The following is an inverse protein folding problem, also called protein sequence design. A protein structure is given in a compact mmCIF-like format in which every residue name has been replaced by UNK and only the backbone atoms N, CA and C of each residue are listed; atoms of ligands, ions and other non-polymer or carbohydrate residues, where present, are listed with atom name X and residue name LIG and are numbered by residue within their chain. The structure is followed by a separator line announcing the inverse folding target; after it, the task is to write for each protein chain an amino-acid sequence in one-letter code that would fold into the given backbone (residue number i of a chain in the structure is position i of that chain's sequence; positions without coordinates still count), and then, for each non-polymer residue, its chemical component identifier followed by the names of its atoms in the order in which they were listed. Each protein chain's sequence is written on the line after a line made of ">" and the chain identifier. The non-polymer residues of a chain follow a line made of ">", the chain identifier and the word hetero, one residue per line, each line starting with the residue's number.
data_IF_324037694593
#
_entry.id   IF_324037694593
#
_cell.length_a   1.000
_cell.length_b   1.000
_cell.length_c   1.000
_cell.angle_alpha   90.00
_cell.angle_beta   90.00
_cell.angle_gamma   90.00
#
_symmetry.space_group_name_H-M   'P 1'
#
loop_
_entity.id
_entity.type
_entity.pdbx_description
1 polymer ?
#
# COMPACT_ATOMS: atom_id res chain seq x y z
N UNK A 1 -36.58 11.28 -9.02
CA UNK A 1 -37.12 10.25 -7.76
C UNK A 1 -36.62 9.04 -7.77
N UNK A 2 -36.31 8.62 -7.21
CA UNK A 2 -35.49 7.28 -7.09
C UNK A 2 -36.89 6.11 -7.21
N UNK A 3 -36.17 5.01 -8.48
CA UNK A 3 -37.54 4.51 -8.83
C UNK A 3 -37.45 3.31 -7.91
N UNK A 4 -38.87 3.13 -7.05
CA UNK A 4 -39.37 2.49 -6.36
C UNK A 4 -38.34 1.32 -5.49
N UNK A 5 -37.68 0.28 -6.67
CA UNK A 5 -36.59 -0.58 -5.97
C UNK A 5 -35.33 0.18 -5.28
N UNK A 6 -35.10 1.02 -5.23
CA UNK A 6 -33.85 2.15 -4.67
C UNK A 6 -34.72 2.65 -3.51
N UNK A 7 -35.40 3.35 -3.37
CA UNK A 7 -36.26 3.69 -1.87
C UNK A 7 -36.49 2.45 -1.10
N UNK A 8 -37.21 1.01 -1.53
CA UNK A 8 -37.35 0.33 -0.60
C UNK A 8 -36.06 -0.71 -0.29
N UNK A 9 -34.54 -0.14 -0.94
CA UNK A 9 -33.21 -0.83 -0.21
C UNK A 9 -32.95 0.30 0.51
N UNK A 10 -32.84 1.51 0.23
CA UNK A 10 -32.54 2.80 1.25
C UNK A 10 -32.99 2.58 2.57
N UNK A 11 -34.52 2.52 2.57
CA UNK A 11 -35.16 2.17 4.06
C UNK A 11 -34.43 0.68 4.55
N UNK A 12 -34.76 -0.55 3.67
CA UNK A 12 -34.07 -1.59 4.33
C UNK A 12 -32.36 -1.39 5.50
N UNK A 13 -31.84 -0.63 4.44
CA UNK A 13 -30.05 0.03 4.46
C UNK A 13 -30.37 0.69 6.34
N UNK A 14 -31.29 1.25 6.36
CA UNK A 14 -31.40 2.09 7.65
C UNK A 14 -31.85 1.46 8.96
N UNK A 15 -32.87 0.51 8.63
CA UNK A 15 -33.59 -0.05 9.29
C UNK A 15 -32.96 -1.45 9.94
N UNK A 16 -31.70 -1.77 9.37
CA UNK A 16 -30.70 -2.65 9.41
C UNK A 16 -29.74 -2.48 10.79
N UNK A 17 -30.00 -4.03 11.64
CA UNK A 17 -29.62 -3.66 12.59
C UNK A 17 -27.83 -4.84 12.78
N UNK A 18 -27.96 -6.05 11.95
CA UNK A 18 -26.80 -7.07 11.65
C UNK A 18 -26.04 -6.42 10.57
N UNK A 19 -24.65 -6.50 10.89
CA UNK A 19 -23.70 -6.02 9.97
C UNK A 19 -23.35 -6.98 9.01
N UNK A 20 -23.76 -8.27 9.26
CA UNK A 20 -23.20 -8.81 8.03
C UNK A 20 -24.89 -8.87 7.00
N UNK A 21 -25.90 -8.52 6.87
CA UNK A 21 -26.66 -8.44 6.53
C UNK A 21 -26.54 -7.01 5.73
N UNK A 22 -26.18 -5.85 6.93
CA UNK A 22 -25.77 -4.65 6.34
C UNK A 22 -24.98 -4.89 4.97
N UNK A 23 -23.75 -5.53 5.34
CA UNK A 23 -22.55 -5.53 4.23
C UNK A 23 -23.23 -6.33 2.65
N UNK A 24 -24.08 -7.22 3.08
CA UNK A 24 -24.93 -7.78 1.62
C UNK A 24 -26.03 -6.85 1.26
N UNK A 25 -26.60 -5.83 1.84
CA UNK A 25 -27.26 -4.62 1.15
C UNK A 25 -26.80 -3.97 0.64
N UNK A 26 -25.56 -3.16 1.12
CA UNK A 26 -24.71 -2.53 0.63
C UNK A 26 -23.67 -3.18 -0.54
N UNK A 27 -23.50 -4.54 -0.52
CA UNK A 27 -23.02 -4.90 -1.90
C UNK A 27 -24.05 -4.72 -2.71
N UNK A 28 -25.01 -5.47 -2.97
CA UNK A 28 -26.37 -5.02 -3.37
C UNK A 28 -26.48 -3.54 -4.12
N UNK A 29 -26.29 -3.13 -3.38
CA UNK A 29 -26.49 -1.22 -3.79
C UNK A 29 -26.12 -0.94 -5.03
N UNK A 30 -24.25 -1.21 -4.65
CA UNK A 30 -23.24 -1.58 -5.19
C UNK A 30 -23.03 -1.86 -6.53
N UNK A 31 -23.44 -3.06 -6.29
CA UNK A 31 -23.20 -4.24 -7.68
C UNK A 31 -24.20 -4.03 -8.73
N UNK A 32 -25.26 -3.39 -8.02
CA UNK A 32 -26.39 -3.81 -8.72
C UNK A 32 -27.78 -2.28 -9.42
N UNK A 33 -26.76 -1.39 -8.53
CA UNK A 33 -27.83 0.29 -8.68
C UNK A 33 -26.97 1.07 -9.12
N UNK A 34 -25.55 1.29 -9.05
CA UNK A 34 -24.43 2.17 -9.33
C UNK A 34 -24.31 2.41 -10.97
N UNK A 35 -24.39 1.16 -11.92
CA UNK A 35 -24.18 1.40 -13.29
C UNK A 35 -25.48 2.26 -13.96
N UNK A 36 -26.42 2.34 -13.39
CA UNK A 36 -27.72 2.60 -13.68
C UNK A 36 -28.47 4.53 -12.91
N UNK A 37 -27.83 4.31 -11.81
CA UNK A 37 -28.50 4.54 -10.52
C UNK A 37 -26.87 5.88 -9.64
N UNK A 38 -25.97 5.59 -10.14
CA UNK A 38 -24.97 6.46 -9.59
C UNK A 38 -24.92 7.75 -8.37
N UNK A 39 -25.57 8.45 -8.90
CA UNK A 39 -25.63 9.59 -7.96
C UNK A 39 -26.61 9.12 -6.70
N UNK A 40 -27.65 8.31 -6.82
CA UNK A 40 -29.18 8.25 -6.26
C UNK A 40 -28.02 6.51 -5.08
N UNK A 41 -27.22 6.55 -5.34
CA UNK A 41 -26.36 5.10 -4.83
C UNK A 41 -25.97 6.09 -3.84
N UNK A 42 -24.68 6.96 -4.23
CA UNK A 42 -24.09 8.32 -3.42
C UNK A 42 -24.86 8.92 -2.36
N UNK A 43 -25.97 9.14 -2.77
CA UNK A 43 -26.86 9.99 -1.60
C UNK A 43 -27.14 9.15 -0.51
N UNK A 44 -27.43 7.54 -0.97
CA UNK A 44 -28.26 6.64 0.25
C UNK A 44 -26.69 6.34 1.03
N UNK A 45 -25.66 6.33 0.22
CA UNK A 45 -24.15 6.09 1.46
C UNK A 45 -23.70 7.78 1.92
N UNK A 46 -24.44 8.63 1.62
CA UNK A 46 -23.81 9.63 2.44
C UNK A 46 -25.06 9.73 3.51
N UNK A 47 -26.15 9.30 3.21
CA UNK A 47 -27.00 9.73 4.26
C UNK A 47 -26.85 8.64 5.41
N UNK A 48 -26.14 7.67 5.07
CA UNK A 48 -25.64 6.32 6.03
C UNK A 48 -24.68 6.84 7.12
N UNK A 49 -23.69 7.26 6.50
CA UNK A 49 -22.57 7.50 6.76
C UNK A 49 -23.26 9.05 7.58
N UNK A 50 -24.00 9.79 7.59
CA UNK A 50 -24.71 10.71 7.94
C UNK A 50 -25.55 10.26 9.47
N UNK A 51 -26.45 9.52 9.28
CA UNK A 51 -27.42 9.06 10.05
C UNK A 51 -27.66 7.66 10.33
N UNK A 52 -26.93 6.41 9.98
CA UNK A 52 -26.81 5.02 9.93
C UNK A 52 -27.06 4.87 11.77
N UNK A 53 -27.54 3.89 11.98
CA UNK A 53 -27.52 3.67 13.59
C UNK A 53 -26.11 2.38 13.56
N UNK A 54 -25.50 1.77 12.47
CA UNK A 54 -24.18 0.72 12.79
C UNK A 54 -22.79 1.98 12.86
N UNK A 55 -22.54 2.55 13.62
CA UNK A 55 -21.91 3.53 13.98
C UNK A 55 -20.70 2.71 13.07
N UNK A 56 -20.34 1.71 13.84
CA UNK A 56 -18.39 1.26 12.90
C UNK A 56 -18.99 1.10 11.09
N UNK A 57 -20.06 1.31 10.82
CA UNK A 57 -20.00 0.95 9.33
C UNK A 57 -20.28 2.18 8.64
N UNK A 58 -20.95 3.37 9.41
CA UNK A 58 -20.41 4.60 8.27
C UNK A 58 -19.17 5.15 8.06
N UNK A 59 -17.68 4.62 8.76
CA UNK A 59 -16.26 4.81 8.46
C UNK A 59 -16.30 4.16 7.48
N UNK A 60 -16.86 2.85 7.41
CA UNK A 60 -16.59 1.54 6.14
C UNK A 60 -17.05 1.77 4.91
N UNK A 61 -17.91 2.63 5.08
CA UNK A 61 -19.04 3.53 3.57
C UNK A 61 -18.19 4.41 3.05
N UNK A 62 -17.29 4.69 3.82
CA UNK A 62 -16.63 6.17 2.83
C UNK A 62 -15.33 6.05 1.82
N UNK A 63 -14.66 4.43 1.97
CA UNK A 63 -13.93 4.12 0.65
C UNK A 63 -15.29 3.64 -0.22
N UNK A 64 -16.15 3.60 -0.52
CA UNK A 64 -17.40 3.44 -1.07
C UNK A 64 -17.60 4.62 -1.77
N UNK A 65 -17.99 5.58 -0.82
CA UNK A 65 -17.90 7.19 -1.15
C UNK A 65 -17.44 8.09 -2.02
N UNK A 66 -15.80 7.39 -2.08
CA UNK A 66 -14.86 8.36 -1.97
C UNK A 66 -14.40 7.63 -3.50
N UNK A 67 -14.92 6.21 -3.99
CA UNK A 67 -15.11 5.50 -5.41
C UNK A 67 -15.96 6.24 -6.24
N UNK A 68 -17.16 6.28 -5.85
CA UNK A 68 -18.47 6.38 -6.22
C UNK A 68 -18.06 8.18 -6.61
N UNK A 69 -17.77 9.40 -6.21
CA UNK A 69 -17.94 10.78 -6.46
C UNK A 69 -16.81 11.13 -7.41
N UNK A 70 -17.26 12.07 -8.42
CA UNK A 70 -16.49 12.39 -9.38
C UNK A 70 -15.79 13.73 -8.45
N UNK A 71 -15.12 14.07 -9.32
CA UNK A 71 -14.57 15.29 -9.54
C UNK A 71 -15.27 16.98 -9.57
N UNK A 72 -15.56 17.34 -8.80
CA UNK A 72 -16.23 18.51 -8.61
C UNK A 72 -17.80 18.22 -7.63
N UNK A 73 -17.87 17.18 -7.39
CA UNK A 73 -18.92 16.98 -6.53
C UNK A 73 -18.87 16.36 -4.92
N UNK A 74 -19.99 16.71 -3.95
CA UNK A 74 -20.27 16.50 -2.79
C UNK A 74 -18.94 17.17 -2.31
N UNK A 75 -18.37 18.23 -2.75
CA UNK A 75 -17.08 19.16 -1.49
C UNK A 75 -17.67 18.96 0.41
N UNK A 76 -18.95 19.56 0.32
CA UNK A 76 -19.39 19.61 1.28
C UNK A 76 -19.57 19.17 2.24
N UNK A 77 -20.36 17.87 1.71
CA UNK A 77 -19.92 16.87 2.75
C UNK A 77 -18.94 16.31 3.03
N UNK A 78 -17.41 16.21 2.00
CA UNK A 78 -16.61 15.77 2.49
C UNK A 78 -16.01 16.67 3.52
N UNK A 79 -15.94 18.44 3.64
CA UNK A 79 -16.04 19.13 4.78
C UNK A 79 -16.45 19.00 5.93
N UNK A 80 -17.97 18.50 5.85
CA UNK A 80 -18.43 17.81 7.42
C UNK A 80 -17.94 16.59 7.58
N UNK A 81 -17.71 15.97 6.93
CA UNK A 81 -16.85 14.58 7.38
C UNK A 81 -15.51 14.36 7.89
N UNK A 82 -14.43 16.25 7.57
CA UNK A 82 -13.17 16.17 8.47
C UNK A 82 -13.89 16.86 9.87
N UNK A 83 -14.82 17.46 10.33
CA UNK A 83 -15.15 17.46 11.41
C UNK A 83 -15.41 16.21 12.01
N UNK A 84 -15.93 15.01 11.64
CA UNK A 84 -16.73 14.17 12.14
C UNK A 84 -14.84 13.03 12.49
N UNK A 85 -14.85 13.35 13.75
CA UNK A 85 -13.42 12.03 14.55
C UNK A 85 -13.36 10.81 13.70
N UNK A 86 -14.47 10.02 13.59
CA UNK A 86 -14.58 8.90 13.12
C UNK A 86 -14.33 8.47 11.67
N UNK A 87 -14.56 10.06 10.65
CA UNK A 87 -14.89 9.76 9.38
C UNK A 87 -13.73 10.44 8.82
N UNK A 88 -12.74 11.38 9.52
CA UNK A 88 -11.88 12.72 9.13
C UNK A 88 -11.00 11.61 7.85
N UNK A 89 -10.58 10.61 8.89
CA UNK A 89 -9.34 10.00 7.75
C UNK A 89 -9.81 9.66 6.34
N UNK A 90 -10.68 9.04 6.61
CA UNK A 90 -11.40 8.72 5.02
C UNK A 90 -11.95 9.84 4.03
N UNK A 91 -12.29 10.98 4.80
CA UNK A 91 -12.68 12.08 4.23
C UNK A 91 -12.12 13.10 3.62
N UNK A 92 -10.53 13.02 4.23
CA UNK A 92 -9.43 13.66 3.22
C UNK A 92 -8.95 12.96 2.01
N UNK A 93 -9.03 12.18 1.34
CA UNK A 93 -9.36 11.68 -0.12
C UNK A 93 -10.12 11.90 -0.82
N UNK A 94 -11.73 12.43 -0.30
CA UNK A 94 -12.77 12.38 -1.13
C UNK A 94 -12.60 13.84 -1.15
N UNK A 95 -12.28 14.95 -0.04
CA UNK A 95 -12.32 16.40 0.32
C UNK A 95 -11.06 16.63 -1.40
N UNK A 96 -10.26 15.84 -1.53
CA UNK A 96 -9.33 16.10 -2.62
C UNK A 96 -9.57 15.91 -3.99
N UNK A 97 -10.53 14.44 -3.89
CA UNK A 97 -11.13 14.54 -5.47
C UNK A 97 -12.34 15.46 -5.74
N UNK A 98 -13.12 15.63 -4.58
CA UNK A 98 -14.50 16.53 -4.95
C UNK A 98 -14.09 18.07 -4.96
N UNK A 99 -12.73 18.43 -4.31
CA UNK A 99 -12.29 20.06 -4.38
C UNK A 99 -10.95 20.43 -5.36
N UNK A 100 -10.55 19.16 -5.41
CA UNK A 100 -9.15 19.87 -6.44
C UNK A 100 -8.45 20.80 -5.38
N UNK A 101 -7.43 21.63 -6.17
CA UNK A 101 -6.70 22.26 -5.48
C UNK A 101 -7.56 23.13 -4.33
N UNK A 102 -8.25 23.69 -4.32
CA UNK A 102 -9.49 24.13 -3.35
C UNK A 102 -9.20 23.70 -1.70
N UNK A 103 -9.25 22.36 -1.88
CA UNK A 103 -8.82 21.31 -0.58
C UNK A 103 -8.14 21.29 0.05
N UNK A 104 -6.43 22.39 -0.64
CA UNK A 104 -5.36 22.54 0.06
C UNK A 104 -5.44 22.88 1.23
N UNK A 105 -5.85 24.33 1.98
CA UNK A 105 -6.05 25.07 2.84
C UNK A 105 -6.80 24.29 3.72
N UNK A 106 -7.59 23.91 3.62
CA UNK A 106 -8.79 23.42 4.84
C UNK A 106 -8.02 21.67 5.12
N UNK A 107 -7.39 21.18 4.41
CA UNK A 107 -6.19 19.89 4.63
C UNK A 107 -4.99 20.25 5.56
N UNK A 108 -4.65 21.52 4.84
CA UNK A 108 -3.10 22.08 5.42
C UNK A 108 -3.97 22.38 7.29
N UNK A 109 -5.21 23.09 7.38
CA UNK A 109 -5.63 23.04 8.91
C UNK A 109 -5.59 21.99 9.06
N UNK A 110 -6.32 21.49 8.69
CA UNK A 110 -6.38 19.49 9.32
C UNK A 110 -4.83 18.86 9.41
N UNK A 111 -3.91 19.34 9.12
CA UNK A 111 -2.31 18.66 9.46
C UNK A 111 -1.70 19.30 10.49
N UNK A 112 -1.83 20.28 10.66
CA UNK A 112 -1.34 21.46 11.63
C UNK A 112 -2.21 21.81 13.05
N UNK A 113 -3.65 21.14 12.81
CA UNK A 113 -4.49 20.98 14.46
C UNK A 113 -3.97 20.29 15.47
N UNK A 114 -3.72 20.57 16.14
CA UNK A 114 -2.69 19.50 17.57
C UNK A 114 -3.79 19.14 17.74
N UNK A 115 -5.25 19.37 18.22
CA UNK A 115 -6.46 18.72 18.47
C UNK A 115 -6.64 17.52 17.72
N UNK A 116 -6.44 17.78 16.52
CA UNK A 116 -6.79 16.59 15.84
C UNK A 116 -6.15 14.83 16.11
N UNK A 117 -6.41 13.96 15.92
CA UNK A 117 -5.95 12.66 16.37
C UNK A 117 -4.44 12.30 14.87
N UNK A 118 -3.20 12.03 15.27
CA UNK A 118 -2.19 12.14 14.71
C UNK A 118 -2.17 10.96 13.09
N UNK A 119 -3.18 10.08 13.25
CA UNK A 119 -3.34 9.23 12.14
C UNK A 119 -3.84 10.22 11.04
N UNK A 120 -4.94 11.16 11.19
CA UNK A 120 -5.31 11.94 10.57
C UNK A 120 -4.57 13.00 9.79
N UNK A 121 -4.05 13.53 10.79
CA UNK A 121 -2.82 14.80 10.53
C UNK A 121 -1.64 13.96 9.33
N UNK A 122 -1.60 12.94 9.40
CA UNK A 122 -0.85 12.16 8.73
C UNK A 122 -1.20 11.74 7.56
N UNK A 123 -1.90 11.28 7.50
CA UNK A 123 -3.04 11.24 6.35
C UNK A 123 -3.28 12.34 5.62
N UNK A 124 -3.74 13.77 6.26
CA UNK A 124 -3.15 14.98 5.46
C UNK A 124 -2.10 15.08 4.99
N UNK A 125 -1.24 15.06 5.48
CA UNK A 125 0.12 15.15 4.97
C UNK A 125 0.67 14.19 3.23
N UNK A 126 0.34 13.20 3.75
CA UNK A 126 0.24 11.87 2.87
C UNK A 126 -0.49 12.73 1.75
N UNK A 127 -1.80 12.79 1.47
CA UNK A 127 -2.61 12.78 0.62
C UNK A 127 -2.25 14.45 -0.02
N UNK A 128 -1.79 15.58 0.77
CA UNK A 128 -0.92 16.87 0.01
C UNK A 128 0.04 16.39 -0.67
N UNK A 129 0.87 15.51 -0.56
CA UNK A 129 2.11 14.81 -0.85
C UNK A 129 1.63 14.34 -2.49
N UNK A 130 0.56 13.33 -2.63
CA UNK A 130 0.02 12.39 -3.27
C UNK A 130 -0.69 13.56 -4.58
N UNK A 131 -1.32 14.18 -4.26
CA UNK A 131 -2.21 15.16 -5.29
C UNK A 131 -1.22 16.84 -5.54
N UNK A 132 -0.59 17.04 -4.87
CA UNK A 132 0.78 17.87 -5.18
C UNK A 132 2.01 17.85 -5.77
N UNK A 133 2.16 16.66 -5.67
CA UNK A 133 2.90 15.88 -6.28
C UNK A 133 4.88 16.19 -5.47
N UNK A 134 4.46 16.32 -4.20
CA UNK A 134 5.48 17.65 -2.79
C UNK A 134 5.65 16.08 -2.21
N UNK A 135 7.43 16.06 -2.24
CA UNK A 135 7.76 14.89 -1.52
C UNK A 135 8.05 15.01 0.26
N UNK A 136 6.71 15.29 0.67
CA UNK A 136 6.48 15.60 1.75
C UNK A 136 6.66 14.56 2.61
N UNK A 137 6.18 13.45 2.13
CA UNK A 137 6.57 11.87 2.84
C UNK A 137 7.54 11.23 2.52
N UNK A 138 8.76 11.97 2.14
CA UNK A 138 9.79 11.53 1.56
C UNK A 138 10.17 10.52 2.63
N UNK A 139 10.66 9.31 2.47
CA UNK A 139 11.75 8.40 3.17
C UNK A 139 10.60 7.70 4.53
N UNK A 140 8.84 8.06 4.58
CA UNK A 140 8.14 7.33 5.37
C UNK A 140 7.40 6.17 4.69
N UNK A 141 6.98 5.06 5.78
CA UNK A 141 6.23 4.16 5.05
C UNK A 141 4.68 4.82 4.03
N UNK A 142 4.43 3.74 3.05
CA UNK A 142 3.27 4.17 2.35
C UNK A 142 1.82 4.51 3.19
N UNK A 143 1.45 3.94 4.47
CA UNK A 143 0.45 4.00 5.48
C UNK A 143 0.66 4.93 6.49
N UNK A 144 0.09 5.99 6.40
CA UNK A 144 0.14 7.52 6.89
C UNK A 144 0.10 7.36 8.30
N UNK A 145 -0.92 5.81 8.63
CA UNK A 145 -1.39 5.24 10.12
C UNK A 145 -0.64 5.41 11.15
N UNK A 146 1.12 5.08 11.06
CA UNK A 146 2.15 4.55 11.76
C UNK A 146 3.33 6.20 12.16
N UNK A 147 2.53 6.74 11.21
CA UNK A 147 3.85 7.96 10.84
C UNK A 147 3.89 8.40 12.70
N UNK A 148 4.63 8.93 13.10
CA UNK A 148 5.19 9.84 14.30
C UNK A 148 4.80 11.28 13.87
N UNK A 149 4.56 12.07 15.50
CA UNK A 149 4.29 13.63 14.98
C UNK A 149 5.45 13.94 14.28
N UNK A 150 7.21 13.71 14.89
CA UNK A 150 8.04 14.85 14.24
C UNK A 150 8.41 14.27 13.01
N UNK A 151 7.76 13.02 12.38
CA UNK A 151 8.07 12.82 10.82
C UNK A 151 6.72 13.89 10.09
N UNK A 152 6.47 14.43 10.53
CA UNK A 152 4.92 15.56 9.66
C UNK A 152 5.94 16.68 9.27
N UNK A 153 6.55 17.21 8.22
CA UNK A 153 7.19 17.71 7.22
C UNK A 153 6.30 19.06 7.35
N UNK A 154 5.60 19.45 8.75
CA UNK A 154 4.79 20.50 8.54
C UNK A 154 5.09 21.85 8.50
N UNK A 155 6.86 22.43 8.23
CA UNK A 155 7.57 23.25 7.89
C UNK A 155 7.49 23.59 6.38
N UNK A 156 7.58 22.47 5.92
CA UNK A 156 7.79 22.46 4.45
C UNK A 156 6.26 22.49 3.67
N UNK A 157 5.21 21.78 4.59
CA UNK A 157 3.84 22.20 3.77
C UNK A 157 3.19 23.70 3.89
N UNK A 158 3.88 23.91 5.34
CA UNK A 158 3.62 25.75 5.28
C UNK A 158 4.46 26.30 4.71
N UNK A 159 5.45 26.31 3.92
CA UNK A 159 6.64 26.69 3.38
C UNK A 159 5.74 26.68 1.67
N UNK A 160 5.41 25.38 1.16
CA UNK A 160 4.41 25.24 -0.05
C UNK A 160 3.25 25.84 0.46
N UNK A 161 2.55 26.40 1.23
CA UNK A 161 1.22 27.67 1.32
C UNK A 161 1.66 28.38 1.28
N UNK A 162 2.94 29.48 1.58
CA UNK A 162 3.68 30.65 1.43
C UNK A 162 3.74 31.10 -0.22
N UNK A 163 4.08 30.02 -0.49
CA UNK A 163 4.77 29.78 -2.26
C UNK A 163 3.49 29.86 -3.14
N UNK A 164 2.14 29.75 -2.41
CA UNK A 164 0.82 29.63 -3.47
C UNK A 164 0.67 27.83 -3.86
N UNK A 165 1.12 27.21 -3.21
CA UNK A 165 0.99 25.60 -3.65
C UNK A 165 1.23 24.97 -5.39
N UNK A 166 2.33 25.59 -5.05
CA UNK A 166 3.12 24.97 -6.29
C UNK A 166 2.99 23.32 -6.81
N UNK A 167 2.64 23.23 -7.59
CA UNK A 167 3.26 21.56 -7.70
C UNK A 167 4.59 21.35 -7.90
N UNK A 168 4.57 20.25 -7.50
CA UNK A 168 6.37 19.55 -7.31
C UNK A 168 6.34 19.14 -8.25
N UNK A 169 8.14 18.78 -8.84
CA UNK A 169 8.42 17.92 -9.73
C UNK A 169 7.96 16.21 -10.28
N UNK A 170 7.49 15.75 -8.39
CA UNK A 170 7.53 14.77 -8.50
C UNK A 170 8.71 13.70 -8.06
N UNK A 171 8.41 12.37 -8.24
CA UNK A 171 9.98 11.91 -8.15
C UNK A 171 10.30 11.45 -9.54
N UNK A 172 11.63 11.57 -9.48
CA UNK A 172 12.34 11.02 -10.85
C UNK A 172 12.09 9.82 -11.36
N UNK A 173 12.11 9.22 -12.71
CA UNK A 173 12.04 7.74 -12.98
C UNK A 173 12.96 6.86 -12.40
N UNK A 174 12.93 6.22 -11.26
CA UNK A 174 13.78 5.43 -10.65
C UNK A 174 14.53 4.46 -12.27
N UNK A 175 15.91 4.40 -12.09
CA UNK A 175 16.67 3.75 -12.48
C UNK A 175 16.77 2.17 -13.06
N UNK A 176 15.63 1.89 -14.22
CA UNK A 176 15.70 0.31 -14.55
C UNK A 176 17.01 -0.30 -15.10
N UNK A 177 17.39 -1.39 -15.54
CA UNK A 177 18.18 -2.19 -16.29
C UNK A 177 17.71 -2.51 -17.33
N UNK A 178 18.45 -2.41 -18.47
CA UNK A 178 18.47 -2.88 -20.23
C UNK A 178 17.84 -4.28 -19.82
N UNK A 179 18.60 -4.66 -19.36
CA UNK A 179 17.73 -6.20 -19.30
C UNK A 179 16.09 -6.71 -18.99
N UNK A 180 15.14 -5.61 -18.61
CA UNK A 180 13.93 -5.68 -18.22
C UNK A 180 13.63 -5.27 -20.01
N UNK A 181 13.87 -4.82 -20.80
CA UNK A 181 13.81 -4.37 -22.34
C UNK A 181 14.30 -5.99 -23.31
N UNK A 182 15.20 -6.32 -22.65
CA UNK A 182 15.69 -7.29 -23.70
C UNK A 182 16.56 -8.47 -22.61
N UNK A 183 15.61 -9.26 -21.95
CA UNK A 183 16.05 -10.66 -20.84
C UNK A 183 16.53 -11.38 -21.84
N UNK A 184 17.60 -11.88 -21.15
CA UNK A 184 18.44 -13.11 -21.89
C UNK A 184 18.60 -14.44 -21.03
N UNK A 185 18.53 -14.03 -19.99
CA UNK A 185 18.59 -15.22 -19.15
C UNK A 185 17.27 -16.13 -18.35
N UNK A 186 17.33 -16.90 -18.05
CA UNK A 186 16.29 -17.28 -16.90
C UNK A 186 16.16 -16.21 -16.18
N UNK A 187 16.59 -15.48 -15.20
CA UNK A 187 16.45 -14.58 -13.98
C UNK A 187 15.97 -13.18 -14.94
N UNK A 188 16.60 -12.98 -16.18
CA UNK A 188 16.17 -11.80 -16.41
C UNK A 188 14.60 -11.80 -17.50
N UNK A 189 14.12 -13.22 -17.68
CA UNK A 189 12.80 -13.66 -18.29
C UNK A 189 11.97 -13.45 -16.76
N UNK A 190 12.11 -13.74 -16.04
CA UNK A 190 11.19 -13.71 -14.69
C UNK A 190 11.25 -12.06 -14.28
N UNK A 191 11.77 -11.51 -14.46
CA UNK A 191 12.67 -10.04 -13.81
C UNK A 191 11.46 -9.41 -14.48
N UNK A 192 11.91 -9.45 -16.15
CA UNK A 192 11.26 -8.67 -16.70
C UNK A 192 10.00 -8.95 -17.26
N UNK A 193 9.57 -10.42 -16.90
CA UNK A 193 8.14 -10.53 -16.86
C UNK A 193 6.89 -9.76 -15.45
N UNK A 194 7.55 -10.00 -14.35
CA UNK A 194 7.12 -9.86 -13.15
C UNK A 194 7.27 -7.81 -13.66
N UNK A 195 8.47 -7.25 -13.71
CA UNK A 195 8.20 -5.54 -14.31
C UNK A 195 6.81 -5.50 -15.09
N UNK A 196 6.68 -5.96 -16.22
CA UNK A 196 5.66 -5.99 -17.10
C UNK A 196 4.56 -6.13 -16.26
N UNK A 197 4.08 -6.85 -15.75
CA UNK A 197 2.96 -6.67 -14.56
C UNK A 197 2.78 -5.78 -13.57
N UNK A 198 4.04 -5.20 -13.05
CA UNK A 198 4.27 -4.04 -12.02
C UNK A 198 3.74 -2.70 -12.91
N UNK A 199 4.32 -2.87 -14.26
CA UNK A 199 3.81 -1.76 -15.17
C UNK A 199 2.61 -1.45 -15.30
N UNK A 200 1.98 -2.39 -15.74
CA UNK A 200 0.41 -2.46 -15.56
C UNK A 200 -0.44 -1.62 -14.31
N UNK A 201 -0.12 -2.36 -13.28
CA UNK A 201 -0.22 -1.83 -11.79
C UNK A 201 0.16 -0.23 -12.09
N UNK A 202 1.30 -0.05 -12.18
CA UNK A 202 2.10 1.59 -12.02
C UNK A 202 1.02 2.24 -13.01
N UNK A 203 0.53 2.11 -14.38
CA UNK A 203 -0.24 2.51 -15.29
C UNK A 203 -1.90 2.63 -14.72
N UNK A 204 -2.22 2.19 -13.81
CA UNK A 204 -3.64 2.62 -13.16
C UNK A 204 -3.66 3.30 -11.89
N UNK A 205 -2.54 2.98 -11.08
CA UNK A 205 -2.63 4.07 -9.92
C UNK A 205 -0.64 3.96 -9.65
N UNK A 206 -0.15 5.08 -9.63
CA UNK A 206 0.99 5.42 -8.72
C UNK A 206 1.00 6.47 -8.24
N UNK A 207 1.55 6.40 -6.88
CA UNK A 207 1.89 7.75 -6.34
C UNK A 207 3.03 8.33 -6.60
N UNK A 208 3.11 9.89 -7.07
CA UNK A 208 3.97 10.20 -7.97
C UNK A 208 4.83 11.00 -7.01
N UNK A 209 4.52 10.94 -5.55
CA UNK A 209 5.37 11.61 -4.64
C UNK A 209 6.40 10.68 -3.94
N UNK A 210 5.98 9.14 -3.96
CA UNK A 210 6.84 7.72 -3.96
C UNK A 210 6.53 6.54 -4.81
N UNK A 211 7.83 6.50 -5.59
CA UNK A 211 7.55 5.46 -7.08
C UNK A 211 7.29 4.28 -5.86
N UNK A 212 6.81 2.99 -6.69
CA UNK A 212 6.32 1.83 -5.63
C UNK A 212 6.17 1.03 -7.24
N UNK A 213 6.11 -0.38 -6.87
CA UNK A 213 6.18 -1.11 -7.81
C UNK A 213 7.14 -1.18 -9.00
N UNK A 214 8.30 -0.89 -8.80
CA UNK A 214 9.20 -1.23 -9.60
C UNK A 214 10.66 -1.90 -9.16
N UNK A 215 11.24 -2.39 -10.67
CA UNK A 215 12.49 -2.99 -10.18
C UNK A 215 13.39 -2.25 -10.64
N UNK A 216 14.44 -1.45 -10.33
CA UNK A 216 15.99 -0.91 -10.59
C UNK A 216 16.98 -0.90 -9.63
N UNK A 217 17.76 -0.76 -10.18
CA UNK A 217 19.14 -1.15 -10.10
C UNK A 217 19.51 -0.49 -9.09
N UNK A 218 20.08 -1.66 -7.40
CA UNK A 218 20.58 -1.23 -6.33
C UNK A 218 21.21 -0.37 -6.16
N UNK A 219 21.52 0.37 -5.33
CA UNK A 219 22.62 1.29 -4.82
C UNK A 219 23.94 0.13 -4.65
N UNK A 220 24.99 0.74 -4.83
CA UNK A 220 25.98 0.22 -4.16
C UNK A 220 26.40 0.13 -2.80
N UNK A 221 26.21 1.21 -2.22
CA UNK A 221 26.63 0.93 -0.84
C UNK A 221 25.36 -0.43 0.21
N UNK A 222 23.78 -0.54 -0.61
CA UNK A 222 23.25 -1.59 -0.23
C UNK A 222 23.83 -2.71 -0.78
N UNK A 223 24.26 -3.13 -1.24
CA UNK A 223 24.90 -4.09 -1.91
C UNK A 223 26.27 -4.38 -1.43
N UNK A 224 26.70 -3.30 -0.92
CA UNK A 224 27.86 -3.77 -0.30
C UNK A 224 27.92 -3.88 1.48
N UNK A 225 26.86 -3.57 1.75
CA UNK A 225 26.38 -3.57 3.96
C UNK A 225 25.32 -4.99 2.99
N UNK A 226 24.66 -5.49 2.80
CA UNK A 226 24.21 -7.19 2.07
C UNK A 226 25.40 -7.95 2.19
N UNK A 227 26.63 -7.68 1.59
CA UNK A 227 27.35 -8.63 0.94
C UNK A 227 28.17 -8.86 2.33
N UNK A 228 28.56 -8.05 3.31
CA UNK A 228 28.95 -7.99 4.90
C UNK A 228 28.39 -8.98 5.67
N UNK A 229 27.17 -9.37 5.43
CA UNK A 229 26.29 -10.46 6.15
C UNK A 229 25.77 -11.71 5.55
N UNK A 230 25.90 -11.85 4.06
CA UNK A 230 25.27 -12.89 3.93
C UNK A 230 26.33 -12.98 2.68
N UNK A 231 26.53 -14.64 1.96
CA UNK A 231 26.92 -15.01 0.57
C UNK A 231 25.79 -15.49 0.11
N UNK A 232 25.09 -14.72 -0.74
CA UNK A 232 23.81 -15.03 -1.86
C UNK A 232 24.38 -15.90 -2.35
N UNK A 233 23.20 -16.11 -2.89
CA UNK A 233 23.28 -17.18 -4.49
C UNK A 233 23.36 -16.31 -4.99
N UNK A 234 23.85 -16.97 -6.39
CA UNK A 234 24.42 -15.53 -7.53
C UNK A 234 23.31 -14.94 -8.66
N UNK A 235 22.17 -15.76 -8.53
CA UNK A 235 20.70 -15.58 -9.06
C UNK A 235 20.20 -14.58 -8.20
N UNK A 236 20.24 -14.48 -7.08
CA UNK A 236 19.36 -13.73 -5.78
C UNK A 236 20.13 -12.64 -6.06
N UNK A 237 21.39 -12.58 -5.55
CA UNK A 237 22.41 -11.35 -5.42
C UNK A 237 22.62 -10.54 -6.86
N UNK A 238 21.98 -11.33 -8.55
CA UNK A 238 21.96 -10.84 -9.18
C UNK A 238 20.66 -10.07 -9.93
N UNK A 239 19.54 -10.22 -9.21
CA UNK A 239 18.41 -9.77 -9.27
C UNK A 239 18.21 -8.90 -8.46
N UNK A 240 18.88 -8.55 -7.03
CA UNK A 240 18.99 -7.55 -6.44
C UNK A 240 20.23 -6.11 -6.99
N UNK A 241 20.95 -6.79 -7.66
CA UNK A 241 22.17 -5.65 -8.36
C UNK A 241 21.36 -4.78 -9.45
N UNK A 242 20.62 -5.94 -10.27
CA UNK A 242 19.69 -5.44 -11.27
C UNK A 242 18.53 -5.54 -11.72
N UNK A 243 18.10 -5.25 -10.46
CA UNK A 243 16.36 -6.06 -10.58
C UNK A 243 15.48 -5.66 -8.98
N UNK A 244 15.97 -5.05 -8.39
CA UNK A 244 15.76 -4.59 -7.12
C UNK A 244 14.24 -4.46 -6.65
N UNK A 245 14.05 -4.75 -6.23
CA UNK A 245 11.98 -4.59 -5.69
C UNK A 245 12.50 -2.92 -4.96
N UNK A 246 11.32 -1.98 -5.69
CA UNK A 246 11.44 -0.61 -5.09
C UNK A 246 9.91 -1.09 -4.70
N UNK A 247 9.54 -1.52 -3.45
CA UNK A 247 7.99 -1.29 -2.55
C UNK A 247 7.54 -1.97 -3.75
N UNK A 248 7.72 -3.41 -3.74
CA UNK A 248 6.69 -4.15 -4.85
C UNK A 248 5.81 -4.86 -3.61
N UNK A 249 4.44 -4.55 -4.20
CA UNK A 249 3.38 -5.48 -3.43
C UNK A 249 2.54 -6.18 -4.81
N UNK A 250 2.37 -7.25 -4.28
CA UNK A 250 1.34 -8.23 -5.28
C UNK A 250 0.25 -8.38 -4.30
N UNK A 251 -0.95 -7.66 -4.90
CA UNK A 251 -2.41 -7.94 -4.74
C UNK A 251 -2.73 -9.28 -5.01
N UNK A 252 -2.60 -10.06 -5.28
CA UNK A 252 -3.35 -11.47 -5.25
C UNK A 252 -3.74 -12.10 -4.16
N UNK A 253 -4.84 -12.79 -4.02
CA UNK A 253 -5.85 -13.72 -3.40
C UNK A 253 -4.87 -14.99 -3.12
N UNK A 254 -3.84 -15.39 -3.34
CA UNK A 254 -3.08 -16.07 -3.27
C UNK A 254 -2.41 -16.02 -2.00
N UNK A 255 -2.47 -14.52 -1.75
CA UNK A 255 -1.10 -13.96 -0.88
C UNK A 255 -2.05 -12.93 0.21
N UNK A 256 -1.91 -13.67 1.48
CA UNK A 256 -2.81 -12.82 2.22
C UNK A 256 -2.08 -11.21 2.62
N UNK A 257 -3.63 -10.79 2.60
CA UNK A 257 -2.72 -9.19 2.51
C UNK A 257 -1.69 -8.80 1.67
N UNK A 258 -1.68 -9.49 0.65
CA UNK A 258 -1.00 -8.94 -0.34
C UNK A 258 0.75 -9.63 -0.46
N UNK A 259 1.45 -9.64 -1.24
CA UNK A 259 2.83 -10.08 -0.95
C UNK A 259 4.13 -8.89 -1.42
N UNK A 260 4.60 -8.45 -0.07
CA UNK A 260 5.89 -7.51 -0.52
C UNK A 260 7.03 -7.78 -0.56
N UNK A 261 7.34 -8.02 -1.45
CA UNK A 261 8.70 -8.32 -2.15
C UNK A 261 9.77 -7.55 -1.94
N UNK A 262 11.14 -7.78 -1.68
CA UNK A 262 12.15 -6.80 -0.96
C UNK A 262 12.96 -6.82 -1.79
N UNK A 263 13.57 -5.71 -1.50
CA UNK A 263 14.67 -5.14 -2.55
C UNK A 263 16.45 -4.63 -1.18
N UNK A 264 16.74 -4.10 -2.29
CA UNK A 264 18.49 -4.52 -1.62
C UNK A 264 18.05 -3.68 -0.34
N UNK A 265 17.82 -2.27 -0.63
CA UNK A 265 17.41 -0.98 0.29
C UNK A 265 16.90 -1.42 1.81
N UNK A 266 15.66 -1.95 1.61
CA UNK A 266 14.64 -2.90 3.28
C UNK A 266 15.04 -4.17 3.39
N UNK A 267 16.26 -4.47 2.69
CA UNK A 267 16.67 -6.67 3.46
C UNK A 267 17.12 -6.52 4.77
N UNK A 268 18.06 -5.53 4.50
CA UNK A 268 18.66 -5.89 6.01
C UNK A 268 17.60 -5.54 6.96
N UNK A 269 16.91 -4.27 6.80
CA UNK A 269 16.18 -4.28 7.91
C UNK A 269 14.61 -4.60 8.05
N UNK A 270 14.28 -5.99 6.72
CA UNK A 270 13.22 -6.90 6.96
C UNK A 270 13.30 -7.48 7.81
N UNK A 271 15.09 -7.93 7.65
CA UNK A 271 15.01 -9.31 8.92
C UNK A 271 14.65 -9.12 10.48
N UNK A 272 14.34 -7.86 10.77
CA UNK A 272 13.56 -7.33 11.95
C UNK A 272 12.71 -7.82 12.37
N UNK A 273 12.18 -8.34 13.25
CA UNK A 273 11.21 -9.32 14.16
C UNK A 273 10.90 -10.53 13.62
N UNK A 274 12.54 -11.21 12.48
CA UNK A 274 12.36 -12.39 11.93
C UNK A 274 13.60 -12.96 12.35
N UNK A 275 14.34 -12.89 12.44
CA UNK A 275 16.25 -13.21 12.13
C UNK A 275 16.54 -11.98 14.08
N UNK A 276 16.42 -11.21 13.60
CA UNK A 276 16.60 -10.42 14.66
C UNK A 276 16.06 -9.34 15.26
N UNK A 277 15.73 -9.10 16.65
CA UNK A 277 15.51 -8.32 17.44
C UNK A 277 15.69 -6.89 17.04
N UNK A 278 14.59 -5.78 16.62
CA UNK A 278 15.19 -4.76 16.39
C UNK A 278 15.69 -3.21 17.47
N UNK A 279 15.26 -4.13 18.61
CA UNK A 279 16.02 -3.18 19.70
C UNK A 279 17.26 -3.59 20.45
N UNK A 280 17.44 -4.74 20.68
CA UNK A 280 18.95 -5.45 21.35
C UNK A 280 19.60 -5.49 20.38
N UNK A 281 19.00 -6.23 18.47
CA UNK A 281 20.10 -6.70 17.82
C UNK A 281 20.40 -7.75 17.72
N UNK A 282 20.02 -8.56 18.96
CA UNK A 282 20.32 -10.18 18.89
C UNK A 282 19.35 -10.87 17.69
N UNK A 283 20.22 -12.30 17.73
CA UNK A 283 19.22 -13.07 16.94
C UNK A 283 17.80 -13.79 17.99
N UNK A 284 16.71 -13.82 17.03
CA UNK A 284 15.72 -14.37 17.81
C UNK A 284 15.68 -15.67 17.91
N UNK A 285 15.55 -16.80 18.96
CA UNK A 285 15.42 -17.94 19.42
C UNK A 285 14.36 -18.68 18.13
N UNK A 286 14.77 -19.81 18.22
CA UNK A 286 14.38 -20.69 17.07
C UNK A 286 14.07 -20.36 15.86
N UNK A 287 14.61 -19.07 15.35
CA UNK A 287 14.87 -18.96 13.76
C UNK A 287 15.92 -19.74 13.33
N UNK A 288 16.17 -19.88 12.17
CA UNK A 288 16.83 -20.81 11.61
C UNK A 288 18.11 -19.62 10.87
N UNK A 289 19.34 -19.87 11.19
CA UNK A 289 20.56 -18.74 10.98
C UNK A 289 20.38 -19.22 9.23
N UNK A 290 20.54 -19.63 8.44
CA UNK A 290 20.67 -19.40 7.12
C UNK A 290 19.29 -19.62 6.27
N UNK A 291 18.34 -19.06 7.04
CA UNK A 291 16.65 -18.43 6.12
C UNK A 291 17.10 -17.15 6.28
N UNK A 292 17.35 -16.70 4.77
CA UNK A 292 17.16 -15.06 4.51
C UNK A 292 15.66 -14.57 3.73
N UNK A 293 14.94 -13.49 5.02
CA UNK A 293 13.69 -13.69 4.06
C UNK A 293 13.73 -12.22 3.23
N UNK A 294 12.94 -12.79 1.95
CA UNK A 294 13.21 -11.92 0.79
C UNK A 294 11.69 -11.29 0.77
N UNK A 295 10.71 -11.68 1.16
CA UNK A 295 9.37 -11.08 0.66
C UNK A 295 8.49 -11.60 2.04
N UNK A 296 7.38 -10.90 2.22
CA UNK A 296 6.39 -11.67 3.35
C UNK A 296 4.96 -11.13 2.71
N UNK A 297 3.42 -12.07 3.12
CA UNK A 297 2.47 -11.97 2.90
C UNK A 297 1.88 -11.95 4.72
N UNK A 298 1.61 -10.44 4.92
CA UNK A 298 1.10 -10.32 6.40
C UNK A 298 1.37 -11.22 7.10
N UNK A 299 2.96 -10.94 7.18
CA UNK A 299 3.52 -11.39 8.15
C UNK A 299 4.07 -13.11 8.10
N UNK A 300 3.29 -13.32 7.50
CA UNK A 300 4.14 -15.38 6.66
C UNK A 300 5.36 -14.87 5.99
N UNK A 301 6.62 -15.02 6.02
CA UNK A 301 7.73 -14.97 5.53
C UNK A 301 8.68 -16.15 4.42
N UNK A 302 8.57 -15.26 3.47
CA UNK A 302 9.20 -16.34 2.71
C UNK A 302 10.71 -16.07 2.72
N UNK A 303 11.49 -17.10 2.46
CA UNK A 303 12.94 -17.22 2.99
C UNK A 303 13.86 -18.19 2.02
N UNK A 304 14.72 -17.77 1.50
CA UNK A 304 15.51 -18.25 1.05
C UNK A 304 16.44 -19.37 1.90
N UNK A 305 16.63 -20.22 1.21
CA UNK A 305 17.45 -21.26 2.08
C UNK A 305 18.98 -21.23 1.87
N UNK A 306 19.75 -20.39 2.28
CA UNK A 306 21.26 -19.95 2.42
C UNK A 306 22.18 -21.27 2.29
N UNK A 307 21.68 -22.14 3.29
CA UNK A 307 22.45 -23.84 3.26
C UNK A 307 22.32 -24.52 2.22
N UNK A 308 21.11 -24.40 1.22
CA UNK A 308 20.97 -25.29 0.65
C UNK A 308 21.22 -24.98 -1.34
N UNK A 309 22.19 -24.11 -1.25
CA UNK A 309 22.52 -23.38 -2.54
C UNK A 309 23.13 -24.50 -3.21
N UNK A 310 22.31 -24.12 -4.65
CA UNK A 310 22.42 -25.36 -6.13
C UNK A 310 22.65 -24.27 -7.24
N UNK A 311 23.68 -24.61 -7.85
CA UNK A 311 23.98 -24.10 -9.20
C UNK A 311 23.49 -22.40 -9.07
N UNK A 312 24.53 -21.89 -8.43
CA UNK A 312 23.78 -20.47 -8.23
C UNK A 312 22.29 -19.81 -7.24
N UNK A 313 21.45 -20.83 -7.20
CA UNK A 313 20.42 -20.76 -6.85
C UNK A 313 19.92 -21.08 -5.67
N UNK A 314 18.72 -21.39 -4.64
CA UNK A 314 18.62 -21.58 -3.58
C UNK A 314 16.90 -21.67 -3.34
N UNK A 315 15.88 -22.83 -2.87
CA UNK A 315 14.81 -23.02 -2.56
C UNK A 315 14.47 -22.05 -1.53
N UNK A 316 13.03 -21.59 -2.08
CA UNK A 316 11.69 -20.48 -0.96
C UNK A 316 11.54 -21.77 -0.03
N UNK A 317 11.47 -21.25 1.11
CA UNK A 317 10.76 -21.94 1.90
C UNK A 317 9.57 -21.06 2.40
N UNK A 318 8.60 -21.14 3.31
CA UNK A 318 7.25 -19.99 3.90
C UNK A 318 7.12 -20.75 5.64
N UNK A 319 6.61 -20.18 6.27
CA UNK A 319 5.57 -20.74 7.21
C UNK A 319 4.82 -19.68 7.47
N UNK A 320 3.32 -20.16 8.39
CA UNK A 320 2.25 -19.28 8.84
C UNK A 320 2.97 -18.87 10.72
N UNK A 321 3.22 -17.73 10.26
CA UNK A 321 3.04 -17.20 11.66
C UNK A 321 1.76 -17.12 13.13
N UNK A 322 2.48 -16.45 13.90
CA UNK A 322 0.87 -16.91 14.93
C UNK A 322 0.84 -18.39 15.44
N UNK A 323 1.17 -19.31 14.62
CA UNK A 323 1.06 -20.70 15.27
C UNK A 323 1.76 -20.58 16.34
N UNK A 324 2.78 -20.17 17.03
CA UNK A 324 3.42 -20.60 18.39
C UNK A 324 4.90 -20.76 17.77
N UNK A 325 5.22 -21.83 17.22
CA UNK A 325 6.05 -22.23 16.40
C UNK A 325 7.21 -21.76 15.00
N UNK A 326 7.50 -21.42 14.56
CA UNK A 326 7.90 -21.68 13.40
C UNK A 326 7.94 -23.11 12.70
N UNK A 327 7.46 -23.39 11.26
CA UNK A 327 7.15 -24.30 10.79
C UNK A 327 7.13 -24.45 9.20
N UNK A 328 8.16 -24.00 8.82
CA UNK A 328 8.84 -24.24 7.53
C UNK A 328 8.55 -24.69 6.70
N UNK A 329 7.58 -25.32 5.42
CA UNK A 329 7.53 -26.22 4.23
C UNK A 329 8.36 -24.93 3.03
N UNK A 330 8.24 -26.11 2.05
CA UNK A 330 9.00 -25.35 0.89
C UNK A 330 7.83 -25.34 -0.19
N UNK A 331 8.09 -23.94 -0.64
CA UNK A 331 7.41 -23.03 -1.00
C UNK A 331 7.78 -23.03 -2.89
N UNK A 332 8.94 -23.07 -3.03
CA UNK A 332 9.59 -23.37 -4.33
C UNK A 332 11.06 -23.64 -4.31
N UNK A 333 11.05 -24.40 -5.79
CA UNK A 333 12.42 -25.11 -5.75
C UNK A 333 13.44 -24.51 -6.13
N UNK A 334 13.26 -23.23 -6.16
CA UNK A 334 14.57 -22.40 -6.67
C UNK A 334 14.11 -20.70 -6.74
N UNK A 335 14.76 -19.65 -6.52
CA UNK A 335 14.19 -18.49 -6.39
C UNK A 335 13.32 -17.73 -7.66
N UNK A 336 14.24 -18.74 -9.03
CA UNK A 336 13.69 -18.21 -10.20
C UNK A 336 12.38 -18.93 -10.55
N UNK A 337 12.10 -19.57 -9.88
CA UNK A 337 10.52 -20.37 -9.60
C UNK A 337 9.54 -19.38 -8.97
N UNK A 338 9.75 -19.25 -8.08
CA UNK A 338 9.50 -18.14 -7.06
C UNK A 338 8.98 -17.01 -7.36
N UNK A 339 9.66 -16.08 -8.67
CA UNK A 339 9.82 -14.91 -9.43
C UNK A 339 9.12 -15.23 -10.23
N UNK A 340 8.60 -16.65 -10.76
CA UNK A 340 7.63 -16.62 -11.97
C UNK A 340 6.51 -17.26 -11.12
N UNK A 341 6.30 -17.49 -10.37
CA UNK A 341 4.89 -17.46 -9.51
C UNK A 341 4.70 -16.10 -8.92
N UNK A 342 4.99 -15.20 -8.75
CA UNK A 342 4.92 -14.18 -7.76
C UNK A 342 4.68 -12.90 -9.25
N UNK A 343 4.99 -13.22 -10.21
CA UNK A 343 4.88 -12.67 -11.80
C UNK A 343 3.30 -13.00 -12.57
N UNK A 344 3.27 -14.08 -12.18
CA UNK A 344 2.00 -14.23 -12.87
C UNK A 344 0.87 -14.17 -11.87
N UNK A 345 0.89 -13.87 -10.46
CA UNK A 345 -0.51 -13.74 -9.87
C UNK A 345 -0.27 -12.04 -9.39
N UNK A 346 0.49 -11.76 -10.05
CA UNK A 346 0.73 -10.04 -9.86
C UNK A 346 -0.10 -9.45 -11.61
#
# INVERSE_FOLDING_TARGET
>A
MAVAPLAALHRKLFDETDGSKFARLKERLLKKHVPDDRLAVLDILMAYARDGQLLHWRSFLMTDIVALVEPGEHGTFFSWSLEMASLAYWGVDGMLKSMGKAAYGPLLALATAEHTTLSVRAKAVKSLAIFSRQPFDAGLPYDPGHWKAEQLQLDAVLAWQRDGYPDGAGHALPATHAALDDPRTPLEKAAAMLDKKLAARRRKEQDLAQPSNWLTIASAADMAGIAQRWALPEHYRRFLACHSPLRVCIDSPQYFQGLSLYGAAELIKAQHGYAWNPVSGDAIAGWPEQYLVIADAGADPYCLDLGAIADGDAPVYTAEHGTGTWCFERHADSFIDFLNEIATAA
#
